data_IF_436459124670
#
_entry.id   IF_436459124670
#
_cell.length_a   1.000
_cell.length_b   1.000
_cell.length_c   1.000
_cell.angle_alpha   90.00
_cell.angle_beta   90.00
_cell.angle_gamma   90.00
#
_symmetry.space_group_name_H-M   'P 1'
#
loop_
_entity.id
_entity.type
_entity.pdbx_description
1 polymer ?
#
# COMPACT_ATOMS: atom_id res chain seq x y z
N UNK A 1 7.21 0.17 11.73
CA UNK A 1 8.41 1.30 11.14
C UNK A 1 7.27 2.24 9.74
N UNK A 2 8.91 2.79 9.52
CA UNK A 2 8.16 4.18 8.94
C UNK A 2 8.75 3.64 7.57
N UNK A 3 8.60 3.74 6.15
CA UNK A 3 8.82 3.50 5.04
C UNK A 3 9.27 4.42 4.47
N UNK A 4 10.06 4.76 3.90
CA UNK A 4 10.12 6.01 2.81
C UNK A 4 10.63 6.04 1.46
N UNK A 5 9.98 5.90 0.15
CA UNK A 5 10.49 5.63 -1.39
C UNK A 5 9.67 5.09 -1.98
N UNK A 6 10.27 4.15 -2.90
CA UNK A 6 9.52 3.44 -4.07
C UNK A 6 9.53 1.84 -3.95
N UNK A 7 8.42 0.97 -3.98
CA UNK A 7 8.72 -0.27 -3.79
C UNK A 7 8.15 -1.22 -5.10
N UNK A 8 8.69 -1.66 -5.78
CA UNK A 8 8.15 -2.52 -7.13
C UNK A 8 8.19 -4.23 -6.64
N UNK A 9 7.08 -4.61 -6.61
CA UNK A 9 7.12 -6.16 -6.11
C UNK A 9 6.04 -6.76 -6.78
N UNK A 10 6.14 -8.34 -6.70
CA UNK A 10 4.75 -9.17 -7.05
C UNK A 10 3.82 -8.94 -5.81
N UNK A 11 4.00 -9.41 -4.76
CA UNK A 11 3.49 -9.11 -3.75
C UNK A 11 3.73 -8.60 -2.69
N UNK A 12 2.77 -7.73 -1.74
CA UNK A 12 3.31 -6.63 -0.70
C UNK A 12 2.29 -6.71 0.13
N UNK A 13 2.67 -6.91 1.36
CA UNK A 13 1.85 -6.97 2.20
C UNK A 13 2.47 -5.82 3.53
N UNK A 14 1.63 -4.61 3.80
CA UNK A 14 1.81 -3.46 4.50
C UNK A 14 1.20 -3.59 5.96
N UNK A 15 2.20 -3.00 7.02
CA UNK A 15 1.54 -3.13 8.03
C UNK A 15 2.74 -1.87 8.94
N UNK A 16 1.63 -0.87 9.31
CA UNK A 16 2.36 0.23 9.80
C UNK A 16 2.67 1.37 8.89
N UNK A 17 3.23 2.26 9.00
CA UNK A 17 3.33 3.76 8.51
C UNK A 17 3.93 3.46 6.88
N UNK A 18 3.53 3.95 6.03
CA UNK A 18 4.45 3.95 4.59
C UNK A 18 4.07 5.29 3.69
N UNK A 19 4.73 5.57 3.69
CA UNK A 19 5.19 6.64 2.77
C UNK A 19 5.92 6.62 1.45
N UNK A 20 5.12 7.24 0.24
CA UNK A 20 5.89 7.17 -0.90
C UNK A 20 4.79 6.56 -2.44
N UNK A 21 5.75 5.60 -2.66
CA UNK A 21 5.19 5.30 -4.05
C UNK A 21 5.29 3.53 -3.97
N UNK A 22 4.18 3.07 -4.35
CA UNK A 22 4.17 1.20 -4.32
C UNK A 22 3.50 0.80 -5.50
N UNK A 23 4.01 0.43 -6.15
CA UNK A 23 3.70 -0.74 -7.37
C UNK A 23 3.69 -2.40 -6.79
N UNK A 24 2.33 -2.94 -6.98
CA UNK A 24 2.57 -4.33 -6.88
C UNK A 24 1.68 -4.96 -7.62
N UNK A 25 1.43 -6.34 -7.92
CA UNK A 25 0.67 -7.21 -8.46
C UNK A 25 -1.01 -7.27 -7.30
N UNK A 26 -0.03 -7.49 -6.08
CA UNK A 26 -1.35 -8.08 -5.44
C UNK A 26 -0.70 -6.78 -3.98
N UNK A 27 -1.27 -6.12 -3.53
CA UNK A 27 -1.42 -5.68 -2.16
C UNK A 27 -2.04 -5.66 -0.86
N UNK A 28 -1.57 -6.14 -0.05
CA UNK A 28 -2.56 -6.69 1.47
C UNK A 28 -2.05 -4.99 2.44
N UNK A 29 -3.23 -4.64 2.99
CA UNK A 29 -3.01 -3.81 4.21
C UNK A 29 -3.79 -3.92 5.53
N UNK A 30 -2.76 -4.32 6.26
CA UNK A 30 -3.01 -4.88 7.54
C UNK A 30 -3.55 -3.79 7.89
N UNK A 31 -4.03 -4.05 9.40
CA UNK A 31 -5.76 -3.00 9.83
C UNK A 31 -4.67 -2.23 10.48
N UNK A 32 -3.75 -2.24 10.95
CA UNK A 32 -2.91 -1.19 11.66
C UNK A 32 -1.99 -0.68 10.77
N UNK A 33 -1.93 -0.52 9.42
CA UNK A 33 -1.51 0.33 8.39
C UNK A 33 -1.75 1.56 8.33
N UNK A 34 -1.01 2.65 8.21
CA UNK A 34 -1.10 4.08 7.81
C UNK A 34 -0.63 4.13 6.56
N UNK A 35 -1.13 4.37 5.52
CA UNK A 35 -0.56 4.53 3.94
C UNK A 35 -0.71 5.94 3.32
N UNK A 36 0.44 6.33 2.94
CA UNK A 36 0.46 8.14 2.54
C UNK A 36 1.14 7.62 1.27
N UNK A 37 0.53 8.22 -0.02
CA UNK A 37 1.34 8.40 -1.26
C UNK A 37 0.42 7.75 -2.48
N UNK A 38 1.43 7.45 -3.39
CA UNK A 38 0.73 6.93 -4.70
C UNK A 38 0.91 5.57 -4.55
N UNK A 39 -0.75 4.65 -4.85
CA UNK A 39 -0.23 2.66 -4.52
C UNK A 39 -0.98 2.43 -5.95
N UNK A 40 -0.29 1.76 -6.23
CA UNK A 40 -0.86 1.25 -7.90
C UNK A 40 -0.52 -0.36 -7.59
N UNK A 41 -2.10 -1.05 -7.71
CA UNK A 41 -2.00 -2.71 -7.57
C UNK A 41 -2.56 -3.48 -8.11
N UNK A 42 -2.84 -4.18 -8.89
CA UNK A 42 -3.99 -4.56 -9.49
C UNK A 42 -5.26 -5.50 -9.00
N UNK A 43 -4.65 -6.40 -7.72
CA UNK A 43 -5.41 -6.37 -6.71
C UNK A 43 -5.30 -5.81 -5.55
N UNK A 44 -6.44 -5.43 -4.74
CA UNK A 44 -6.22 -4.85 -3.15
C UNK A 44 -6.92 -4.85 -1.98
N UNK A 45 -6.21 -5.36 -0.74
CA UNK A 45 -7.01 -5.95 -0.26
C UNK A 45 -7.10 -4.79 1.18
N UNK A 46 -7.59 -4.68 1.62
CA UNK A 46 -7.86 -3.64 2.92
C UNK A 46 -8.74 -4.17 4.23
N UNK A 47 -8.12 -4.26 5.21
CA UNK A 47 -8.41 -4.88 6.36
C UNK A 47 -9.27 -3.52 6.77
N UNK A 48 -10.04 -4.03 7.64
CA UNK A 48 -11.01 -2.78 8.85
C UNK A 48 -9.71 -2.17 9.79
N UNK A 49 -10.11 -1.20 9.90
CA UNK A 49 -9.07 -0.42 11.16
C UNK A 49 -7.67 0.50 10.23
N UNK A 50 -7.81 -0.11 8.77
CA UNK A 50 -6.48 0.44 8.13
C UNK A 50 -7.05 1.58 7.78
N UNK A 51 -6.09 2.90 7.42
CA UNK A 51 -6.11 4.07 6.58
C UNK A 51 -5.05 4.60 5.59
N UNK A 52 -5.88 4.59 4.66
CA UNK A 52 -4.88 4.75 3.72
C UNK A 52 -5.60 6.32 2.99
N UNK A 53 -4.50 7.44 2.75
CA UNK A 53 -4.72 8.56 1.99
C UNK A 53 -3.82 8.51 1.23
N UNK A 54 -3.95 9.34 0.41
CA UNK A 54 -3.36 9.39 -1.21
C UNK A 54 -4.27 8.99 -2.24
N UNK A 55 -3.24 8.91 -3.37
CA UNK A 55 -4.37 8.37 -4.57
C UNK A 55 -3.47 6.68 -4.51
N UNK A 56 -5.09 6.04 -4.99
CA UNK A 56 -5.03 4.91 -5.17
C UNK A 56 -5.13 4.58 -6.64
N UNK A 57 -4.11 3.63 -7.42
CA UNK A 57 -4.61 3.42 -8.99
C UNK A 57 -4.57 2.07 -9.14
N UNK A 58 -4.99 1.82 -10.32
CA UNK A 58 -4.98 0.07 -10.71
C UNK A 58 -4.10 0.18 -11.51
N UNK A 59 -3.40 -1.03 -11.73
CA UNK A 59 -2.06 -1.16 -12.73
C UNK A 59 -2.92 -1.96 -13.62
N UNK A 60 -3.46 -1.45 -14.41
CA UNK A 60 -3.77 -2.99 -15.84
C UNK A 60 -2.91 -2.76 -16.44
#
# INVERSE_FOLDING_TARGET
>A
GVFNGQINARRVELSGNFNGKLVTEELTVGSTAVIDGDLKSNALVIELGAEVSGTIGRKS
#
